data_IF_886038686459
#
_entry.id   IF_886038686459
#
_cell.length_a   1.000
_cell.length_b   1.000
_cell.length_c   1.000
_cell.angle_alpha   90.00
_cell.angle_beta   90.00
_cell.angle_gamma   90.00
#
_symmetry.space_group_name_H-M   'P 1'
#
loop_
_entity.id
_entity.type
_entity.pdbx_description
1 polymer ?
#
# COMPACT_ATOMS: atom_id res chain seq x y z
N UNK A 1 -14.72 61.34 -6.37
CA UNK A 1 -14.96 60.53 -6.01
C UNK A 1 -15.52 60.64 -4.50
N UNK A 2 -16.61 60.37 -4.64
CA UNK A 2 -17.80 60.25 -3.68
C UNK A 2 -19.07 59.70 -4.19
N UNK A 3 -19.95 58.62 -3.79
CA UNK A 3 -20.02 58.41 -2.41
C UNK A 3 -20.85 57.02 -2.13
N UNK A 4 -20.75 56.24 -0.94
CA UNK A 4 -21.88 55.89 -0.14
C UNK A 4 -22.24 54.09 -0.79
N UNK A 5 -22.04 53.12 0.04
CA UNK A 5 -22.44 52.62 1.73
C UNK A 5 -24.34 52.63 1.27
N UNK A 6 -24.42 51.07 1.32
CA UNK A 6 -25.26 50.71 1.64
C UNK A 6 -25.63 49.12 1.79
N UNK A 7 -25.37 48.44 2.72
CA UNK A 7 -26.09 48.50 4.08
C UNK A 7 -27.44 47.56 3.97
N UNK A 8 -27.90 46.59 4.57
CA UNK A 8 -28.74 45.63 4.71
C UNK A 8 -28.35 44.44 3.85
N UNK A 9 -28.02 43.27 4.04
CA UNK A 9 -29.30 42.56 4.89
C UNK A 9 -28.97 41.33 5.81
N UNK A 10 -29.36 40.94 7.01
CA UNK A 10 -29.07 40.29 8.13
C UNK A 10 -29.94 39.00 7.98
N UNK A 11 -29.40 37.74 8.57
CA UNK A 11 -30.25 36.69 8.85
C UNK A 11 -30.87 35.25 7.72
N UNK A 12 -29.95 34.78 8.14
CA UNK A 12 -30.92 32.92 7.99
C UNK A 12 -31.85 32.61 8.20
N UNK A 13 -32.96 31.49 8.21
CA UNK A 13 -32.71 30.84 8.20
C UNK A 13 -33.39 29.47 7.64
N UNK A 14 -33.30 28.47 7.79
CA UNK A 14 -34.23 26.72 7.33
C UNK A 14 -34.32 26.48 5.67
N UNK A 15 -34.02 25.14 5.81
CA UNK A 15 -34.53 23.91 5.85
C UNK A 15 -35.89 23.82 5.49
N UNK A 16 -35.56 22.89 4.00
CA UNK A 16 -36.55 21.49 4.00
C UNK A 16 -36.50 21.15 2.60
N UNK A 17 -35.82 20.03 2.01
CA UNK A 17 -35.98 18.29 2.92
C UNK A 17 -36.94 18.21 1.19
N UNK A 18 -36.21 17.63 1.18
CA UNK A 18 -36.97 16.08 0.31
C UNK A 18 -35.74 14.90 -0.03
N UNK A 19 -35.97 14.21 0.68
CA UNK A 19 -35.10 12.60 0.56
C UNK A 19 -35.08 11.76 -0.51
N UNK A 20 -34.68 11.18 -0.98
CA UNK A 20 -34.59 9.52 -0.08
C UNK A 20 -32.84 8.90 -0.26
N UNK A 21 -32.90 8.53 0.73
CA UNK A 21 -32.27 7.24 1.36
C UNK A 21 -31.45 6.53 0.14
N UNK A 22 -30.33 6.66 -0.23
CA UNK A 22 -29.49 5.67 -0.91
C UNK A 22 -28.77 4.99 0.33
N UNK A 23 -29.13 4.06 0.44
CA UNK A 23 -28.30 3.44 1.38
C UNK A 23 -27.09 2.71 0.35
N UNK A 24 -25.83 3.11 0.68
CA UNK A 24 -24.47 2.67 0.39
C UNK A 24 -23.87 2.23 1.32
N UNK A 25 -24.26 1.30 2.31
CA UNK A 25 -24.57 -0.41 2.08
C UNK A 25 -22.85 -0.32 1.97
N UNK A 26 -22.32 -0.97 2.78
CA UNK A 26 -20.84 -1.57 2.96
C UNK A 26 -20.62 -2.07 1.47
N UNK A 27 -19.93 -1.69 0.64
CA UNK A 27 -18.77 -2.22 -0.53
C UNK A 27 -17.73 -2.08 -0.11
N UNK A 28 -17.39 -3.86 0.46
CA UNK A 28 -16.42 -4.35 -0.17
C UNK A 28 -15.60 -3.89 -0.94
N UNK A 29 -14.32 -3.15 -0.30
CA UNK A 29 -13.16 -3.16 -0.24
C UNK A 29 -12.65 -4.70 -0.75
N UNK A 30 -13.01 -5.75 -1.05
CA UNK A 30 -12.55 -6.46 -1.56
C UNK A 30 -12.26 -6.52 -2.96
N UNK A 31 -11.74 -5.85 -3.51
CA UNK A 31 -10.38 -5.89 -4.86
C UNK A 31 -9.88 -7.50 -4.69
N UNK A 32 -10.38 -8.31 -4.81
CA UNK A 32 -9.59 -9.52 -4.81
C UNK A 32 -9.18 -9.53 -6.14
N UNK A 33 -8.29 -9.52 -6.42
CA UNK A 33 -8.11 -9.20 -8.55
C UNK A 33 -8.01 -10.94 -8.37
N UNK A 34 -9.09 -11.65 -9.41
CA UNK A 34 -8.42 -13.11 -10.17
C UNK A 34 -7.67 -14.09 -9.74
N UNK A 35 -7.90 -15.03 -9.55
CA UNK A 35 -7.28 -16.41 -8.94
C UNK A 35 -7.14 -17.26 -11.05
N UNK A 36 -6.24 -16.54 -11.74
CA UNK A 36 -5.97 -17.37 -12.87
C UNK A 36 -4.33 -17.08 -13.86
N UNK A 37 -3.53 -16.38 -12.72
CA UNK A 37 -2.66 -16.65 -13.36
C UNK A 37 -1.83 -16.58 -12.20
N UNK A 38 -0.72 -17.60 -12.14
CA UNK A 38 0.41 -18.00 -11.36
C UNK A 38 1.48 -17.24 -11.69
N UNK A 39 1.58 -16.12 -11.01
CA UNK A 39 2.88 -15.18 -11.55
C UNK A 39 3.43 -16.02 -10.71
N UNK A 40 4.86 -16.32 -11.06
CA UNK A 40 5.95 -17.05 -10.18
C UNK A 40 5.79 -16.13 -8.46
N UNK A 41 5.11 -16.87 -7.68
CA UNK A 41 5.06 -16.73 -6.72
C UNK A 41 6.21 -15.40 -5.93
N UNK A 42 6.09 -14.63 -5.25
CA UNK A 42 7.16 -13.92 -4.73
C UNK A 42 7.96 -14.89 -3.20
N UNK A 43 6.92 -15.29 -2.81
CA UNK A 43 7.57 -16.42 -2.24
C UNK A 43 8.65 -17.75 -2.59
N UNK A 44 8.76 -17.99 -3.57
CA UNK A 44 9.48 -18.76 -4.53
C UNK A 44 10.73 -18.20 -4.24
N UNK A 45 11.10 -16.80 -4.25
CA UNK A 45 12.37 -16.01 -4.32
C UNK A 45 12.71 -16.05 -2.76
N UNK A 46 12.12 -16.67 -1.89
CA UNK A 46 12.92 -16.54 -0.50
C UNK A 46 13.04 -18.20 0.43
N UNK A 47 13.98 -18.42 0.40
CA UNK A 47 13.95 -19.76 1.03
C UNK A 47 13.34 -19.97 2.56
N UNK A 48 13.08 -20.97 3.10
CA UNK A 48 12.59 -21.13 4.01
C UNK A 48 12.79 -20.44 5.69
N UNK A 49 14.20 -20.32 5.38
CA UNK A 49 15.43 -19.99 6.23
C UNK A 49 15.08 -18.33 6.53
N UNK A 50 15.02 -17.70 5.23
CA UNK A 50 14.83 -16.31 5.08
C UNK A 50 13.26 -16.02 5.15
N UNK A 51 12.12 -16.89 4.72
CA UNK A 51 11.21 -16.28 5.08
C UNK A 51 11.01 -16.09 6.63
N UNK A 52 11.28 -17.37 7.52
CA UNK A 52 11.79 -17.05 9.28
C UNK A 52 12.60 -15.88 9.88
N UNK A 53 13.35 -15.68 9.08
CA UNK A 53 14.46 -14.73 9.32
C UNK A 53 13.46 -13.51 9.01
N UNK A 54 13.06 -12.95 7.97
CA UNK A 54 12.23 -11.63 7.83
C UNK A 54 10.68 -11.87 8.82
N UNK A 55 10.09 -13.14 8.30
CA UNK A 55 8.98 -12.91 9.48
C UNK A 55 9.31 -12.22 10.82
N UNK A 56 10.34 -12.86 11.47
CA UNK A 56 10.31 -12.74 13.08
C UNK A 56 11.49 -11.18 13.46
N UNK A 57 12.42 -11.11 12.04
CA UNK A 57 13.05 -9.43 12.64
C UNK A 57 12.30 -8.45 11.67
N UNK A 58 11.63 -8.11 10.53
CA UNK A 58 11.20 -7.55 9.79
C UNK A 58 9.39 -7.40 10.07
N UNK A 59 8.89 -8.43 10.22
CA UNK A 59 7.41 -8.03 10.67
C UNK A 59 7.31 -9.29 12.19
N UNK A 60 8.51 -9.00 13.23
CA UNK A 60 7.74 -8.61 14.66
C UNK A 60 7.35 -10.47 14.85
N UNK A 61 7.61 -11.27 14.06
CA UNK A 61 7.04 -12.45 14.32
C UNK A 61 5.71 -13.28 14.14
N UNK A 62 4.87 -11.57 12.58
CA UNK A 62 3.80 -12.03 12.22
C UNK A 62 3.85 -12.87 11.18
N UNK A 63 3.64 -13.91 11.26
CA UNK A 63 3.63 -14.61 9.78
C UNK A 63 2.38 -14.21 8.71
N UNK A 64 1.46 -13.69 9.35
CA UNK A 64 0.06 -13.14 8.54
C UNK A 64 0.80 -11.92 8.13
N UNK A 65 1.10 -11.13 8.98
CA UNK A 65 1.42 -9.54 8.06
C UNK A 65 2.75 -10.13 6.57
N UNK A 66 3.74 -11.19 6.89
CA UNK A 66 4.22 -11.52 5.85
C UNK A 66 3.76 -12.00 4.81
N UNK A 67 2.78 -12.49 5.28
CA UNK A 67 1.68 -13.10 4.13
C UNK A 67 1.06 -11.78 3.64
N UNK A 68 0.75 -11.26 4.24
CA UNK A 68 -0.80 -10.42 3.52
C UNK A 68 0.44 -9.34 2.69
N UNK A 69 1.60 -9.03 3.17
CA UNK A 69 2.33 -7.55 2.46
C UNK A 69 3.44 -8.52 1.10
N UNK A 70 3.64 -10.20 1.38
CA UNK A 70 4.00 -10.54 -0.15
C UNK A 70 2.69 -10.88 -0.97
N UNK A 71 1.21 -11.21 -0.47
CA UNK A 71 0.44 -11.22 -1.48
C UNK A 71 -0.01 -9.93 -2.29
N UNK A 72 0.09 -8.64 -1.50
CA UNK A 72 0.24 -7.32 -1.80
C UNK A 72 1.22 -7.17 -2.94
N UNK A 73 2.66 -7.20 -2.73
CA UNK A 73 3.75 -7.63 -3.19
C UNK A 73 3.11 -8.32 -4.60
N UNK A 74 2.77 -9.28 -4.53
CA UNK A 74 2.71 -9.99 -5.64
C UNK A 74 1.64 -9.79 -6.84
N UNK A 75 0.55 -8.71 -6.52
CA UNK A 75 -0.27 -8.06 -7.33
C UNK A 75 0.00 -6.75 -7.71
N UNK A 76 1.24 -6.40 -7.38
CA UNK A 76 2.40 -4.87 -7.80
C UNK A 76 2.94 -4.89 -8.62
N UNK A 77 3.64 -4.65 -10.15
CA UNK A 77 3.70 -5.31 -11.19
C UNK A 77 5.02 -4.38 -11.38
N UNK A 78 5.36 -3.29 -10.78
CA UNK A 78 6.47 -2.56 -10.95
C UNK A 78 7.40 -1.96 -9.44
N UNK A 79 8.71 -2.31 -9.60
CA UNK A 79 9.56 -1.94 -8.73
C UNK A 79 9.35 -0.71 -7.72
N UNK A 80 8.86 0.40 -8.72
CA UNK A 80 8.85 1.70 -8.01
C UNK A 80 7.72 1.85 -6.70
N UNK A 81 6.32 1.27 -7.31
CA UNK A 81 5.29 0.87 -6.13
C UNK A 81 5.54 -0.09 -5.11
N UNK A 82 6.16 -1.01 -5.82
CA UNK A 82 6.70 -1.88 -4.52
C UNK A 82 7.93 -1.54 -3.87
N UNK A 83 8.93 -0.31 -3.92
CA UNK A 83 10.14 0.01 -2.81
C UNK A 83 8.68 0.84 -1.74
N UNK A 84 8.19 1.43 -2.55
CA UNK A 84 6.90 2.53 -1.64
C UNK A 84 6.40 1.52 -0.68
N UNK A 85 5.55 0.80 -0.86
CA UNK A 85 5.11 -0.19 -0.04
C UNK A 85 5.82 -0.71 0.61
N UNK A 86 7.34 -1.45 0.49
CA UNK A 86 8.30 -1.76 1.35
C UNK A 86 8.54 -1.18 2.31
N UNK A 87 8.78 0.33 2.35
CA UNK A 87 9.11 1.77 2.95
C UNK A 87 8.08 1.93 4.02
N UNK A 88 6.35 1.79 3.55
CA UNK A 88 5.42 1.88 4.41
C UNK A 88 5.62 0.31 4.99
N UNK A 89 5.53 -0.50 4.79
CA UNK A 89 5.93 -1.91 5.66
C UNK A 89 6.76 -1.75 7.15
N UNK A 90 8.27 -1.33 6.53
CA UNK A 90 9.26 -0.49 7.53
C UNK A 90 8.87 0.27 8.54
N UNK A 91 8.42 1.64 8.08
CA UNK A 91 8.03 2.38 9.12
C UNK A 91 6.79 1.70 9.53
N UNK A 92 5.69 1.26 9.52
CA UNK A 92 5.12 0.28 10.11
C UNK A 92 4.87 -0.35 11.38
N UNK A 93 5.70 -1.35 10.82
CA UNK A 93 6.48 -2.39 12.04
C UNK A 93 7.84 -1.95 12.94
N UNK A 94 7.89 -0.63 12.20
CA UNK A 94 9.12 0.21 13.19
C UNK A 94 10.26 -0.64 12.81
N UNK A 95 10.41 -0.79 11.74
CA UNK A 95 12.04 -1.56 11.11
C UNK A 95 12.38 -0.75 10.37
N UNK A 96 13.86 -0.90 10.88
CA UNK A 96 14.75 0.12 10.25
C UNK A 96 15.22 -0.14 8.59
N UNK A 97 15.33 0.67 7.76
CA UNK A 97 15.26 0.04 6.30
C UNK A 97 16.41 0.07 6.00
N UNK A 98 17.40 0.55 7.04
CA UNK A 98 19.09 0.35 6.76
C UNK A 98 19.40 -1.11 7.13
N UNK A 99 18.72 -2.16 8.06
CA UNK A 99 19.01 -3.18 8.65
C UNK A 99 19.41 -4.04 7.82
N UNK A 100 20.30 -5.17 8.02
CA UNK A 100 20.37 -5.56 7.51
C UNK A 100 19.70 -7.16 6.62
N UNK A 101 18.61 -7.19 7.82
CA UNK A 101 17.28 -7.51 7.29
C UNK A 101 16.75 -7.20 6.18
N UNK A 102 16.60 -5.58 6.51
CA UNK A 102 15.51 -4.79 5.42
C UNK A 102 16.44 -4.82 4.29
N UNK A 103 17.62 -4.63 4.47
CA UNK A 103 18.42 -4.59 2.91
C UNK A 103 18.14 -6.10 2.17
N UNK A 104 18.48 -6.93 2.67
CA UNK A 104 17.98 -8.08 2.52
C UNK A 104 16.75 -8.47 1.78
N UNK A 105 16.18 -8.06 2.35
CA UNK A 105 14.54 -8.59 2.16
C UNK A 105 14.47 -7.43 0.93
N UNK A 106 14.86 -6.22 0.81
CA UNK A 106 14.36 -5.12 -0.53
C UNK A 106 15.12 -5.76 -1.69
N UNK A 107 16.66 -6.28 -1.51
CA UNK A 107 17.12 -6.72 -2.51
C UNK A 107 16.96 -7.98 -3.55
N UNK A 108 15.99 -8.73 -2.14
CA UNK A 108 15.44 -9.99 -3.00
C UNK A 108 14.16 -9.72 -3.78
N UNK A 109 13.55 -8.57 -3.19
CA UNK A 109 12.43 -8.47 -3.74
C UNK A 109 12.46 -7.37 -5.16
N UNK A 110 13.62 -7.02 -5.29
CA UNK A 110 14.14 -5.36 -6.17
C UNK A 110 14.49 -6.22 -7.21
N UNK A 111 15.30 -7.63 -6.92
CA UNK A 111 15.68 -8.83 -7.91
C UNK A 111 14.23 -9.47 -8.84
N UNK A 112 13.54 -9.39 -8.26
CA UNK A 112 12.34 -9.96 -8.83
C UNK A 112 11.57 -9.08 -9.84
N UNK A 113 11.87 -7.63 -9.69
CA UNK A 113 10.98 -6.27 -10.16
C UNK A 113 12.24 -6.20 -11.72
N UNK A 114 13.76 -6.08 -11.11
CA UNK A 114 14.49 -5.94 -11.69
C UNK A 114 15.02 -6.48 -12.00
N UNK A 115 15.06 -7.45 -13.17
CA UNK A 115 15.91 -8.72 -13.68
C UNK A 115 17.07 -7.77 -14.26
N UNK A 116 18.15 -7.55 -13.83
CA UNK A 116 19.43 -6.86 -14.10
C UNK A 116 19.84 -7.25 -15.49
N UNK A 117 18.78 -6.00 -16.36
CA UNK A 117 19.17 -5.81 -17.60
C UNK A 117 20.38 -4.62 -17.64
N UNK A 118 21.18 -5.75 -18.18
CA UNK A 118 22.56 -5.29 -18.69
C UNK A 118 21.99 -4.97 -19.96
N UNK A 119 21.73 -3.69 -20.47
CA UNK A 119 21.50 -3.16 -21.82
C UNK A 119 22.00 -2.05 -21.64
N UNK A 120 23.42 -1.71 -22.05
CA UNK A 120 24.03 -0.74 -22.76
C UNK A 120 22.58 -0.45 -23.83
N UNK A 121 22.40 0.89 -23.85
CA UNK A 121 21.90 2.19 -24.70
C UNK A 121 23.35 3.31 -25.42
#
# INVERSE_FOLDING_TARGET
MKVFSDFDDVELPETSHENPAGSHAAGEHERSPAPDAVPADIYTLFSLSEQKMFTKKVFRKDEVEFRNALDRLNGITGWKEASSYLSEIFLSNDVDPFSEEAILFTDRVQSYYLPTDDREQ
#
